data_IF_311401520057
#
_entry.id   IF_311401520057
#
_cell.length_a   1.000
_cell.length_b   1.000
_cell.length_c   1.000
_cell.angle_alpha   90.00
_cell.angle_beta   90.00
_cell.angle_gamma   90.00
#
_symmetry.space_group_name_H-M   'P 1'
#
loop_
_entity.id
_entity.type
_entity.pdbx_description
1 polymer ?
#
# COMPACT_ATOMS: atom_id res chain seq x y z
N UNK A 1 -15.56 19.45 2.60
CA UNK A 1 -14.32 19.27 2.82
C UNK A 1 -13.83 18.61 3.90
N UNK A 2 -13.93 17.04 4.57
CA UNK A 2 -13.81 16.16 5.33
C UNK A 2 -12.21 16.84 5.59
N UNK A 3 -12.09 17.43 6.72
CA UNK A 3 -10.79 17.95 7.15
C UNK A 3 -10.11 16.72 7.87
N UNK A 4 -9.44 15.72 7.52
CA UNK A 4 -8.96 14.60 8.28
C UNK A 4 -7.97 14.63 9.04
N UNK A 5 -8.04 14.68 10.49
CA UNK A 5 -6.50 15.49 11.05
C UNK A 5 -5.62 14.19 11.13
N UNK A 6 -4.04 15.21 10.57
CA UNK A 6 -3.16 14.54 10.33
C UNK A 6 -2.43 13.55 11.17
N UNK A 7 -2.83 13.92 12.33
CA UNK A 7 -2.15 13.03 13.30
C UNK A 7 -3.22 11.59 13.76
N UNK A 8 -4.02 11.75 12.66
CA UNK A 8 -5.39 10.46 13.22
C UNK A 8 -4.79 9.18 12.58
N UNK A 9 -5.27 8.09 13.05
CA UNK A 9 -4.21 6.91 12.58
C UNK A 9 -4.83 6.31 11.11
N UNK A 10 -6.06 6.77 10.95
CA UNK A 10 -7.00 6.44 9.72
C UNK A 10 -6.66 7.09 8.72
N UNK A 11 -5.74 8.89 8.80
CA UNK A 11 -5.57 9.39 8.05
C UNK A 11 -5.20 8.66 6.51
N UNK A 12 -4.15 8.08 7.20
CA UNK A 12 -2.85 7.42 5.77
C UNK A 12 -4.15 6.22 5.02
N UNK A 13 -4.93 5.39 5.74
CA UNK A 13 -6.02 4.58 4.62
C UNK A 13 -7.13 5.47 3.98
N UNK A 14 -7.04 6.60 4.16
CA UNK A 14 -8.14 7.11 3.40
C UNK A 14 -7.32 8.16 2.64
N UNK A 15 -5.91 8.65 2.45
CA UNK A 15 -5.24 9.46 1.85
C UNK A 15 -4.06 8.72 0.99
N UNK A 16 -3.61 7.40 1.35
CA UNK A 16 -2.60 6.77 0.10
C UNK A 16 -3.25 5.22 0.01
N UNK A 17 -3.72 4.64 1.03
CA UNK A 17 -3.81 3.12 0.67
C UNK A 17 -5.55 2.80 0.29
N UNK A 18 -6.55 3.70 0.45
CA UNK A 18 -7.62 3.32 -0.81
C UNK A 18 -7.42 3.82 -1.90
N UNK A 19 -6.77 4.91 -2.36
CA UNK A 19 -6.62 5.73 -3.70
C UNK A 19 -5.70 4.82 -4.41
N UNK A 20 -4.31 4.28 -3.50
CA UNK A 20 -3.12 3.41 -4.73
C UNK A 20 -4.56 2.31 -4.89
N UNK A 21 -5.33 1.58 -4.03
CA UNK A 21 -5.83 0.40 -4.55
C UNK A 21 -6.79 1.03 -5.66
N UNK A 22 -7.15 1.94 -5.79
CA UNK A 22 -8.04 2.45 -7.09
C UNK A 22 -7.47 2.79 -8.30
N UNK A 23 -6.56 3.28 -8.05
CA UNK A 23 -6.02 4.07 -9.11
C UNK A 23 -4.62 3.40 -9.89
N UNK A 24 -4.14 2.16 -9.10
CA UNK A 24 -3.33 1.31 -9.69
C UNK A 24 -3.79 0.12 -9.88
N UNK A 25 -4.56 -0.29 -9.19
CA UNK A 25 -5.15 -1.70 -9.10
C UNK A 25 -6.15 -2.22 -10.34
N UNK A 26 -6.01 -3.60 -10.45
CA UNK A 26 -7.01 -3.89 -11.94
C UNK A 26 -8.33 -3.71 -11.08
N UNK A 27 -9.16 -4.16 -12.41
CA UNK A 27 -10.66 -4.25 -11.83
C UNK A 27 -10.88 -5.56 -10.54
N UNK A 28 -10.57 -6.60 -11.38
CA UNK A 28 -10.50 -7.57 -10.09
C UNK A 28 -10.06 -7.33 -8.59
N UNK A 29 -8.89 -6.49 -8.46
CA UNK A 29 -7.80 -6.12 -7.28
C UNK A 29 -9.03 -4.84 -7.11
N UNK A 30 -9.82 -4.03 -7.52
CA UNK A 30 -10.62 -3.07 -7.16
C UNK A 30 -11.57 -3.70 -6.47
N UNK A 31 -12.08 -4.57 -7.23
CA UNK A 31 -13.85 -5.12 -6.87
C UNK A 31 -13.24 -6.05 -5.50
N UNK A 32 -12.41 -6.88 -5.49
CA UNK A 32 -11.62 -7.48 -4.31
C UNK A 32 -11.11 -6.81 -2.88
N UNK A 33 -10.60 -5.49 -3.09
CA UNK A 33 -10.29 -4.97 -1.88
C UNK A 33 -10.68 -3.15 -1.65
N UNK A 34 -11.01 -3.03 -3.06
CA UNK A 34 -11.77 -1.20 -2.72
C UNK A 34 -13.25 -1.14 -2.13
N UNK A 35 -14.05 -2.31 -2.24
CA UNK A 35 -15.12 -1.54 -1.86
C UNK A 35 -15.11 -1.96 -0.46
N UNK A 36 -14.20 -3.39 0.53
CA UNK A 36 -14.26 -3.43 1.61
C UNK A 36 -12.95 -2.30 2.64
N UNK A 37 -12.11 -2.09 1.77
CA UNK A 37 -11.39 -0.48 2.35
C UNK A 37 -12.41 0.32 2.84
N UNK A 38 -13.27 0.87 1.54
CA UNK A 38 -14.11 1.76 1.90
C UNK A 38 -14.92 1.88 2.82
N UNK A 39 -15.13 0.45 3.63
CA UNK A 39 -16.29 0.73 4.11
C UNK A 39 -15.79 0.14 5.68
N UNK A 40 -14.12 0.04 5.67
CA UNK A 40 -13.23 -0.38 6.96
C UNK A 40 -13.65 -1.68 7.62
N UNK A 41 -13.82 -2.61 6.43
CA UNK A 41 -13.81 -3.86 6.74
C UNK A 41 -12.24 -4.30 6.94
N UNK A 42 -11.96 -4.15 5.94
CA UNK A 42 -10.03 -3.53 5.85
C UNK A 42 -9.73 -2.56 6.49
N UNK A 43 -8.19 -2.16 7.11
CA UNK A 43 -7.67 -1.16 7.58
C UNK A 43 -6.42 -1.17 6.79
N UNK A 44 -5.57 0.35 6.25
CA UNK A 44 -4.23 -0.46 5.90
C UNK A 44 -3.49 1.02 5.60
N UNK A 45 -1.75 0.97 5.19
CA UNK A 45 -1.16 1.98 5.14
C UNK A 45 -0.51 1.59 3.85
N UNK A 46 0.04 3.17 3.87
CA UNK A 46 1.21 3.34 2.96
C UNK A 46 2.97 3.24 3.14
N UNK A 47 3.26 1.71 3.10
CA UNK A 47 4.66 1.42 3.56
C UNK A 47 6.16 1.63 2.72
N UNK A 48 5.68 2.81 2.21
CA UNK A 48 6.69 3.46 1.33
C UNK A 48 8.37 3.55 1.70
N UNK A 49 8.50 4.63 2.84
CA UNK A 49 9.41 5.08 3.30
C UNK A 49 10.11 3.70 4.38
N UNK A 50 11.60 3.95 3.79
CA UNK A 50 12.44 2.68 4.69
C UNK A 50 13.60 4.06 5.42
N UNK A 51 14.61 2.68 6.08
CA UNK A 51 15.50 3.71 7.02
C UNK A 51 16.58 4.41 6.15
N UNK A 52 16.56 3.74 5.39
CA UNK A 52 17.70 4.47 4.54
C UNK A 52 17.00 5.74 3.49
N UNK A 53 16.03 5.46 3.16
CA UNK A 53 15.10 6.20 1.99
C UNK A 53 14.20 6.81 1.73
N UNK A 54 13.88 7.97 2.18
CA UNK A 54 12.35 8.64 2.26
C UNK A 54 12.31 9.54 0.92
N UNK A 55 12.79 10.31 0.78
CA UNK A 55 13.11 10.92 -0.78
C UNK A 55 13.39 10.19 -2.17
N UNK A 56 14.48 9.62 -1.92
CA UNK A 56 14.67 8.82 -2.97
C UNK A 56 14.29 7.79 -2.89
N UNK A 57 13.22 7.44 -3.35
CA UNK A 57 11.90 6.71 -3.62
C UNK A 57 13.00 5.62 -5.03
N UNK A 58 13.73 5.83 -5.61
CA UNK A 58 14.80 4.89 -6.55
C UNK A 58 15.67 4.04 -5.81
N UNK A 59 16.09 4.37 -4.21
CA UNK A 59 16.66 3.84 -3.80
C UNK A 59 16.58 2.68 -2.99
N UNK A 60 15.00 2.46 -2.55
CA UNK A 60 14.03 1.69 -1.92
C UNK A 60 14.93 0.25 -1.97
N UNK A 61 15.25 -0.33 -0.94
CA UNK A 61 16.13 -2.13 -0.64
C UNK A 61 15.08 -3.17 -0.71
N UNK A 62 13.67 -2.81 -0.19
CA UNK A 62 12.85 -3.91 -0.41
C UNK A 62 12.79 -3.92 -1.83
N UNK A 63 12.41 -5.77 -1.68
CA UNK A 63 12.45 -6.62 -2.73
C UNK A 63 11.45 -7.01 -3.34
N UNK A 64 10.87 -7.28 -4.12
CA UNK A 64 9.13 -8.35 -4.87
C UNK A 64 9.97 -9.27 -5.39
N UNK A 65 10.42 -10.13 -5.15
CA UNK A 65 10.86 -11.37 -6.14
C UNK A 65 9.42 -12.17 -6.65
N UNK A 66 9.14 -12.19 -8.02
CA UNK A 66 7.98 -13.21 -8.55
C UNK A 66 8.57 -15.04 -8.00
N UNK A 67 8.27 -16.05 -7.72
CA UNK A 67 8.85 -17.19 -7.65
C UNK A 67 8.19 -17.89 -8.72
N UNK A 68 8.70 -18.32 -9.82
CA UNK A 68 7.85 -18.68 -11.18
C UNK A 68 7.21 -20.37 -10.55
N UNK A 69 8.27 -20.98 -9.34
CA UNK A 69 7.69 -22.44 -8.97
C UNK A 69 6.19 -22.33 -8.58
N UNK A 70 6.18 -20.95 -7.50
CA UNK A 70 5.12 -21.43 -6.88
C UNK A 70 3.55 -20.27 -7.14
N UNK A 71 4.16 -19.76 -7.84
CA UNK A 71 2.97 -17.90 -8.64
C UNK A 71 3.11 -17.13 -7.25
N UNK A 72 3.39 -16.89 -6.32
CA UNK A 72 3.74 -15.83 -5.51
C UNK A 72 5.10 -14.68 -5.88
N UNK A 73 4.59 -13.55 -5.61
CA UNK A 73 5.83 -12.00 -5.32
C UNK A 73 6.53 -12.70 -3.43
N UNK A 74 7.81 -12.95 -3.42
CA UNK A 74 8.44 -13.08 -1.99
C UNK A 74 9.06 -11.63 -1.86
N UNK A 75 8.86 -11.16 -0.65
CA UNK A 75 9.04 -9.69 -0.06
C UNK A 75 10.19 -9.75 0.99
N UNK A 76 11.20 -9.29 0.53
CA UNK A 76 12.44 -9.17 1.64
C UNK A 76 12.52 -7.91 2.10
N UNK A 77 12.89 -7.47 2.92
CA UNK A 77 14.01 -6.56 3.79
C UNK A 77 15.18 -6.79 3.77
N UNK A 78 16.32 -6.91 2.77
CA UNK A 78 17.37 -7.55 3.27
C UNK A 78 18.19 -6.99 4.43
N UNK A 79 17.85 -5.56 4.91
CA UNK A 79 18.67 -4.97 5.64
C UNK A 79 18.02 -4.38 6.91
#
# INVERSE_FOLDING_TARGET
>A
MLSLDPQSPITIHWIAFVPVIMSQGTPDQIDRWGSSAMRHEIMGAYLQTELGHGSNVAGLETTATFDKASDPFIIHSPT
#
